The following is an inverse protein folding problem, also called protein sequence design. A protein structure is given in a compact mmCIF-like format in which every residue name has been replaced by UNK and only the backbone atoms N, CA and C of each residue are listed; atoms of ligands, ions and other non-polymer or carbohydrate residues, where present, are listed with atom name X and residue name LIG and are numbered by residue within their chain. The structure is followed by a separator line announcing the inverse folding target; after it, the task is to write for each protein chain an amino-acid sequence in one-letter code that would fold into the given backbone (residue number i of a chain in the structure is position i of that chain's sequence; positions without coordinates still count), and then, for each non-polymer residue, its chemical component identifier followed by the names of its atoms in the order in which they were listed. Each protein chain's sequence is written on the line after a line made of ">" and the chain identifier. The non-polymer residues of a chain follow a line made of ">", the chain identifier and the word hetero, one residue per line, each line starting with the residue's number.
data_IF_122849998833
#
_entry.id   IF_122849998833
#
_cell.length_a   1.000
_cell.length_b   1.000
_cell.length_c   1.000
_cell.angle_alpha   90.00
_cell.angle_beta   90.00
_cell.angle_gamma   90.00
#
_symmetry.space_group_name_H-M   'P 1'
#
loop_
_entity.id
_entity.type
_entity.pdbx_description
1 polymer ?
#
# COMPACT_ATOMS: atom_id res chain seq x y z
N UNK A 1 24.15 9.43 -13.99
CA UNK A 1 22.58 10.25 -13.47
C UNK A 1 21.83 10.08 -14.06
N UNK A 2 20.81 9.11 -14.92
CA UNK A 2 19.80 9.00 -15.47
C UNK A 2 19.06 8.20 -15.21
N UNK A 3 19.46 7.02 -14.91
CA UNK A 3 18.55 5.97 -14.63
C UNK A 3 17.76 6.08 -13.12
N UNK A 4 18.37 6.94 -12.17
CA UNK A 4 17.63 7.35 -10.95
C UNK A 4 16.30 8.09 -11.26
N UNK A 5 16.47 8.62 -12.43
CA UNK A 5 15.30 9.69 -12.31
C UNK A 5 13.84 9.22 -13.13
N UNK A 6 14.43 8.51 -14.19
CA UNK A 6 13.19 7.13 -14.94
C UNK A 6 12.72 6.46 -14.02
N UNK A 7 13.33 5.46 -12.92
CA UNK A 7 12.68 5.28 -11.87
C UNK A 7 11.87 6.12 -11.31
N UNK A 8 11.70 6.90 -10.55
CA UNK A 8 11.15 8.24 -10.08
C UNK A 8 9.89 8.48 -11.06
N UNK A 9 10.22 8.68 -12.46
CA UNK A 9 9.19 9.16 -12.98
C UNK A 9 7.97 8.35 -13.46
N UNK A 10 8.53 6.76 -13.56
CA UNK A 10 7.76 5.93 -14.01
C UNK A 10 6.77 5.53 -12.48
N UNK A 11 7.65 5.51 -11.24
CA UNK A 11 6.71 5.52 -9.79
C UNK A 11 5.45 6.88 -10.25
N UNK A 12 5.68 8.29 -10.27
CA UNK A 12 4.87 9.06 -10.39
C UNK A 12 4.13 8.92 -11.15
N UNK A 13 3.80 7.87 -12.11
CA UNK A 13 3.35 7.53 -13.27
C UNK A 13 2.19 6.55 -12.93
N UNK A 14 2.81 5.42 -12.16
CA UNK A 14 2.01 3.97 -11.28
C UNK A 14 1.08 4.89 -10.17
N UNK A 15 1.69 5.86 -9.75
CA UNK A 15 0.99 6.57 -8.63
C UNK A 15 -0.42 7.09 -9.16
N UNK A 16 0.16 8.07 -9.99
CA UNK A 16 -1.30 8.98 -10.35
C UNK A 16 -1.83 7.82 -11.00
N UNK A 17 -2.30 6.92 -11.79
CA UNK A 17 -2.78 6.07 -12.11
C UNK A 17 -3.94 5.14 -11.35
N UNK A 18 -2.91 5.05 -9.99
CA UNK A 18 -3.71 4.39 -8.90
C UNK A 18 -4.57 5.45 -8.13
N UNK A 19 -3.91 5.99 -7.83
CA UNK A 19 -4.87 7.53 -7.41
C UNK A 19 -6.44 7.67 -8.35
N UNK A 20 -6.22 7.99 -9.82
CA UNK A 20 -7.08 8.18 -10.02
C UNK A 20 -7.96 6.88 -10.59
N UNK A 21 -7.67 5.91 -10.13
CA UNK A 21 -8.23 4.28 -10.63
C UNK A 21 -8.50 3.54 -9.65
N UNK A 22 -9.52 4.81 -8.75
CA UNK A 22 -9.95 3.82 -7.84
C UNK A 22 -11.08 2.57 -7.21
N UNK A 23 -11.75 2.58 -8.46
CA UNK A 23 -12.91 1.80 -8.94
C UNK A 23 -12.38 0.41 -9.88
N UNK A 24 -11.25 0.35 -10.03
CA UNK A 24 -10.63 -0.81 -10.49
C UNK A 24 -9.31 -1.21 -10.19
N UNK A 25 -9.94 -2.15 -9.48
CA UNK A 25 -8.75 -3.02 -8.78
C UNK A 25 -7.64 -3.93 -9.52
N UNK A 26 -8.51 -3.93 -10.59
CA UNK A 26 -7.23 -5.37 -11.62
C UNK A 26 -6.29 -3.95 -11.85
N UNK A 27 -6.76 -2.81 -12.41
CA UNK A 27 -5.77 -2.13 -12.61
C UNK A 27 -4.74 -1.71 -11.67
N UNK A 28 -4.92 -1.26 -10.62
CA UNK A 28 -4.41 -1.17 -9.26
C UNK A 28 -3.66 -2.80 -8.73
N UNK A 29 -3.97 -3.60 -8.83
CA UNK A 29 -3.45 -4.65 -8.59
C UNK A 29 -2.04 -4.71 -10.09
N UNK A 30 -1.99 -4.60 -11.06
CA UNK A 30 -1.40 -4.47 -12.04
C UNK A 30 -0.59 -3.62 -11.79
N UNK A 31 -0.59 -2.21 -11.22
CA UNK A 31 -0.04 -1.46 -10.87
C UNK A 31 1.03 -1.41 -9.73
N UNK A 32 0.52 -2.07 -9.01
CA UNK A 32 1.27 -2.83 -7.81
C UNK A 32 2.30 -3.37 -7.69
N UNK A 33 2.22 -4.62 -8.60
CA UNK A 33 2.56 -5.41 -9.20
C UNK A 33 3.79 -5.10 -10.09
N UNK A 34 3.36 -3.62 -11.23
CA UNK A 34 4.84 -2.97 -11.58
C UNK A 34 5.96 -2.64 -10.47
N UNK A 35 5.11 -1.89 -9.78
CA UNK A 35 5.73 -1.68 -8.44
C UNK A 35 6.78 -2.10 -7.83
N UNK A 36 6.37 -3.74 -7.53
CA UNK A 36 6.91 -4.78 -6.76
C UNK A 36 8.24 -5.33 -7.75
N UNK A 37 8.01 -5.32 -9.05
CA UNK A 37 9.20 -6.04 -10.00
C UNK A 37 10.34 -5.16 -10.44
N UNK A 38 9.71 -3.36 -10.22
CA UNK A 38 10.64 -2.39 -10.42
C UNK A 38 12.08 -2.48 -9.56
N UNK A 39 13.50 -2.44 -9.72
CA UNK A 39 14.28 -2.34 -9.03
C UNK A 39 14.69 -0.98 -8.00
N UNK A 40 13.38 -0.66 -7.07
CA UNK A 40 12.84 0.88 -6.46
C UNK A 40 13.88 0.77 -5.05
N UNK A 41 14.73 1.51 -4.71
CA UNK A 41 15.67 1.53 -3.98
C UNK A 41 15.12 2.71 -2.64
N UNK A 42 15.66 2.15 -1.48
CA UNK A 42 15.08 3.46 -0.56
C UNK A 42 15.47 5.28 -0.64
N UNK A 43 16.25 5.32 -1.81
CA UNK A 43 16.48 6.79 -2.31
C UNK A 43 14.98 7.44 -2.70
N UNK A 44 14.95 5.77 -3.68
CA UNK A 44 13.32 6.44 -4.60
C UNK A 44 12.35 6.14 -3.81
N UNK A 45 12.15 5.54 -2.87
CA UNK A 45 11.21 5.86 -1.87
C UNK A 45 10.61 7.06 -1.39
N UNK A 46 11.72 7.45 -0.53
CA UNK A 46 12.22 9.18 -0.15
C UNK A 46 11.77 10.15 -1.07
N UNK A 47 12.15 9.84 -2.32
CA UNK A 47 12.20 10.99 -3.04
C UNK A 47 10.19 10.86 -3.90
N UNK A 48 10.05 9.94 -3.96
CA UNK A 48 8.53 10.19 -4.46
C UNK A 48 7.30 9.93 -3.10
N UNK A 49 7.70 9.79 -2.46
CA UNK A 49 6.84 9.67 -1.12
C UNK A 49 6.13 8.53 -1.49
N UNK A 50 6.13 7.43 -2.27
CA UNK A 50 5.29 6.50 -2.72
C UNK A 50 4.42 5.32 -2.00
N UNK A 51 5.35 5.05 -0.60
CA UNK A 51 5.18 4.34 0.48
C UNK A 51 3.36 5.17 1.13
N UNK A 52 3.14 6.51 0.71
CA UNK A 52 1.78 6.74 1.62
C UNK A 52 0.92 6.30 0.78
N UNK A 53 0.90 6.53 -0.90
CA UNK A 53 -0.05 6.08 -1.39
C UNK A 53 -0.56 4.37 -1.37
N UNK A 54 0.74 3.41 -1.60
CA UNK A 54 0.77 2.24 -1.00
C UNK A 54 0.37 1.66 0.45
N UNK A 55 0.74 2.57 1.25
CA UNK A 55 -0.09 2.60 2.64
C UNK A 55 -1.82 3.10 2.13
N UNK A 56 -2.24 3.60 1.81
CA UNK A 56 -3.18 3.88 1.51
C UNK A 56 -4.17 2.79 0.32
N UNK A 57 -3.40 1.90 0.29
CA UNK A 57 -4.30 1.31 -0.82
C UNK A 57 -4.34 -0.30 0.29
N UNK A 58 -3.45 -0.45 1.11
CA UNK A 58 -3.80 -1.48 2.73
C UNK A 58 -5.55 -1.21 2.98
N UNK A 59 -6.01 -0.52 2.59
CA UNK A 59 -7.91 -0.01 2.79
C UNK A 59 -8.68 -0.95 2.13
N UNK A 60 -8.06 -1.29 0.74
CA UNK A 60 -8.54 -2.07 -0.12
C UNK A 60 -8.85 -3.58 0.36
N UNK A 61 -10.43 -4.16 -0.17
CA UNK A 61 -10.46 -5.58 0.30
C UNK A 61 -9.98 -6.45 -0.64
N UNK A 62 -9.62 -7.51 -0.69
CA UNK A 62 -9.22 -8.43 -1.46
C UNK A 62 -7.56 -8.26 -2.28
N UNK A 63 -7.22 -9.09 -3.04
CA UNK A 63 -5.72 -9.29 -3.41
C UNK A 63 -5.15 -7.79 -3.41
N UNK A 64 -5.42 -6.55 -3.63
CA UNK A 64 -5.00 -5.51 -3.94
C UNK A 64 -4.26 -5.33 -2.11
N UNK A 65 -5.07 -5.12 -1.55
CA UNK A 65 -4.78 -4.99 -0.53
C UNK A 65 -3.62 -5.80 0.57
N UNK A 66 -3.84 -7.00 0.05
CA UNK A 66 -2.37 -7.99 0.78
C UNK A 66 -1.55 -8.16 -0.10
N UNK A 67 -1.65 -7.53 -1.64
CA UNK A 67 -0.05 -7.28 -2.38
C UNK A 67 0.12 -5.80 -1.82
N UNK A 68 -0.42 -5.07 -1.81
CA UNK A 68 -0.19 -3.49 -0.97
C UNK A 68 0.84 -3.97 0.32
N UNK A 69 0.05 -4.49 1.31
CA UNK A 69 0.52 -4.70 2.42
C UNK A 69 2.22 -5.34 2.73
N UNK A 70 2.37 -6.45 1.62
CA UNK A 70 3.51 -7.29 1.31
C UNK A 70 4.40 -6.21 1.03
N UNK A 71 4.07 -5.56 -0.06
CA UNK A 71 5.57 -4.25 -0.82
C UNK A 71 5.56 -2.99 0.31
N UNK A 72 4.53 -2.76 1.12
CA UNK A 72 4.78 -1.80 2.57
C UNK A 72 5.65 -2.64 3.25
N UNK A 73 5.83 -4.10 3.52
CA UNK A 73 6.16 -4.37 4.58
C UNK A 73 7.79 -4.73 3.67
N UNK A 74 8.06 -5.07 2.54
CA UNK A 74 9.70 -5.44 1.98
C UNK A 74 10.08 -4.13 1.97
N UNK A 75 9.46 -2.66 1.57
CA UNK A 75 10.20 -1.56 1.82
C UNK A 75 10.39 -0.92 2.82
N UNK A 76 9.36 -1.64 3.73
CA UNK A 76 9.67 -1.38 5.43
C UNK A 76 11.23 -2.05 6.32
N UNK A 77 11.67 -3.26 5.37
CA UNK A 77 11.95 -4.35 5.67
C UNK A 77 13.43 -4.11 4.98
N UNK A 78 13.03 -3.50 3.72
CA UNK A 78 14.46 -2.67 3.22
C UNK A 78 14.98 -1.38 3.75
N UNK A 79 14.21 -0.79 4.21
CA UNK A 79 14.37 0.54 5.19
C UNK A 79 15.42 0.70 6.18
N UNK A 80 14.75 -0.91 7.17
CA UNK A 80 15.38 -0.77 8.33
C UNK A 80 16.54 -1.80 8.04
N UNK A 81 16.75 -2.76 7.49
CA UNK A 81 17.89 -4.05 7.00
C UNK A 81 19.08 -2.87 6.68
N UNK A 82 18.86 -1.82 5.74
CA UNK A 82 20.25 -0.92 5.70
C UNK A 82 20.59 -0.42 7.47
N UNK A 83 19.83 -0.36 8.46
CA UNK A 83 20.23 -0.63 9.47
C UNK A 83 20.41 -1.66 10.59
N UNK A 84 19.85 -2.52 9.90
CA UNK A 84 20.31 -3.77 10.94
C UNK A 84 20.00 -5.25 10.34
N UNK A 85 21.05 -5.63 10.46
CA UNK A 85 20.86 -7.54 10.47
C UNK A 85 19.98 -8.37 11.07
N UNK A 86 19.63 -7.59 12.26
CA UNK A 86 18.92 -7.98 13.31
C UNK A 86 17.41 -8.20 13.37
N UNK A 87 16.61 -9.77 13.17
CA UNK A 87 15.63 -9.95 13.87
C UNK A 87 14.13 -9.71 13.92
N UNK A 88 13.36 -10.21 13.08
CA UNK A 88 11.97 -10.17 13.74
C UNK A 88 10.55 -9.51 12.90
N UNK A 89 10.09 -11.18 12.17
CA UNK A 89 8.59 -11.21 12.07
C UNK A 89 7.61 -10.03 12.66
N UNK A 90 7.47 -9.20 12.97
CA UNK A 90 6.67 -8.39 13.56
C UNK A 90 5.47 -8.51 12.25
N UNK A 91 4.17 -9.35 12.07
CA UNK A 91 3.27 -9.25 11.41
C UNK A 91 2.52 -8.57 12.50
N UNK A 92 1.91 -7.66 13.06
CA UNK A 92 0.73 -6.62 13.17
C UNK A 92 0.07 -6.76 12.46
N UNK A 93 -0.81 -7.71 12.26
CA UNK A 93 -2.56 -7.65 12.02
C UNK A 93 -3.51 -7.36 12.81
N UNK A 94 -3.62 -5.98 12.25
CA UNK A 94 -4.58 -4.80 12.33
C UNK A 94 -6.07 -5.42 11.55
N UNK A 95 -6.81 -6.05 13.30
CA UNK A 95 -7.68 -6.91 12.88
C UNK A 95 -8.96 -5.64 12.69
N UNK A 96 -9.83 -5.39 11.38
CA UNK A 96 -10.55 -4.90 10.99
C UNK A 96 -11.99 -5.63 12.49
N UNK A 97 -12.53 -4.75 13.27
CA UNK A 97 -13.47 -5.19 13.60
C UNK A 97 -14.52 -3.84 13.74
N UNK A 98 -15.29 -4.52 12.58
CA UNK A 98 -16.78 -3.57 11.53
C UNK A 98 -17.60 -3.88 12.57
N UNK A 99 -18.14 -3.03 13.77
CA UNK A 99 -19.13 -2.84 14.04
C UNK A 99 -20.09 -1.73 13.20
N UNK A 100 -21.05 -3.02 12.29
CA UNK A 100 -22.08 -2.66 11.32
C UNK A 100 -23.23 -3.78 12.43
N UNK A 101 -24.31 -3.09 13.14
CA UNK A 101 -25.60 -3.51 13.74
C UNK A 101 -26.82 -2.78 13.60
N UNK A 102 -26.71 -2.52 12.55
CA UNK A 102 -28.41 -2.88 11.87
C UNK A 102 -29.76 -1.61 12.65
N UNK A 103 -30.32 -1.06 12.69
CA UNK A 103 -31.46 -0.47 12.52
C UNK A 103 -32.56 -1.09 12.37
N UNK A 104 -33.59 -1.22 13.66
CA UNK A 104 -34.81 -1.01 13.71
C UNK A 104 -35.43 -0.62 14.77
N UNK A 105 -36.39 -0.04 14.33
CA UNK A 105 -37.64 0.97 14.51
C UNK A 105 -38.35 -0.18 15.76
N UNK A 106 -38.77 0.65 16.77
CA UNK A 106 -40.18 0.49 16.87
C UNK A 106 -39.91 1.59 18.06
N UNK A 107 -41.22 2.04 18.03
CA UNK A 107 -42.46 2.87 18.29
C UNK A 107 -42.65 2.53 20.29
N UNK A 108 -42.65 3.68 20.88
CA UNK A 108 -44.18 3.70 21.77
C UNK A 108 -43.57 3.89 23.47
N UNK A 109 -44.36 5.33 23.73
CA UNK A 109 -44.86 5.67 25.15
C UNK A 109 -45.13 4.76 26.06
N UNK A 110 -44.86 4.87 27.20
CA UNK A 110 -45.76 5.17 28.57
C UNK A 110 -44.45 6.26 29.70
#
# INVERSE_FOLDING_TARGET
>A
MSSTKLIVEAIRHYQHSISNSQDDEVKILWCVEQLYNLPIKVEHLQLTDVGKIVNSLRKYKGDVGLASKTLVMKWKTMMVATEKELMGFTSENESESEKDNDKETHHRNN
#
